data_IF_328663699589
#
_entry.id   IF_328663699589
#
_cell.length_a   1.000
_cell.length_b   1.000
_cell.length_c   1.000
_cell.angle_alpha   90.00
_cell.angle_beta   90.00
_cell.angle_gamma   90.00
#
_symmetry.space_group_name_H-M   'P 1'
#
loop_
_entity.id
_entity.type
_entity.pdbx_description
1 polymer ?
#
# COMPACT_ATOMS: atom_id res chain seq x y z
N UNK A 1 -19.67 5.19 -0.46
CA UNK A 1 -18.99 3.99 0.16
C UNK A 1 -17.23 4.35 -0.16
N UNK A 2 -16.94 4.50 0.32
CA UNK A 2 -15.13 5.09 0.44
C UNK A 2 -14.07 4.12 -0.03
N UNK A 3 -14.19 3.57 -1.15
CA UNK A 3 -12.96 2.84 -1.13
C UNK A 3 -11.73 2.57 -1.22
N UNK A 4 -11.50 2.81 -0.05
CA UNK A 4 -9.95 3.49 0.86
C UNK A 4 -9.21 2.29 0.19
N UNK A 5 -8.10 2.44 -0.03
CA UNK A 5 -7.03 1.31 -0.64
C UNK A 5 -6.10 1.20 0.39
N UNK A 6 -5.67 -0.10 1.20
CA UNK A 6 -4.75 -0.49 2.38
C UNK A 6 -3.82 -1.26 1.71
N UNK A 7 -2.41 -0.22 2.42
CA UNK A 7 -1.02 -0.72 1.85
C UNK A 7 -0.60 -1.24 3.40
N UNK A 8 0.12 -2.04 3.57
CA UNK A 8 1.13 -1.73 4.65
C UNK A 8 2.54 -1.11 3.92
N UNK A 9 2.99 -0.43 4.99
CA UNK A 9 4.37 0.32 4.80
C UNK A 9 5.22 0.21 5.78
N UNK A 10 6.69 0.32 5.26
CA UNK A 10 7.21 0.72 6.44
C UNK A 10 8.77 2.03 6.27
N UNK A 11 8.38 3.10 6.74
CA UNK A 11 9.67 4.00 6.83
C UNK A 11 10.75 3.53 6.90
N UNK A 12 10.91 2.38 8.04
CA UNK A 12 12.72 2.21 8.01
C UNK A 12 13.06 1.73 6.61
N UNK A 13 12.51 0.81 6.20
CA UNK A 13 13.10 -0.10 4.85
C UNK A 13 12.59 0.83 3.70
N UNK A 14 11.90 1.96 3.33
CA UNK A 14 11.10 2.28 2.20
C UNK A 14 9.76 1.25 1.85
N UNK A 15 9.59 0.02 2.52
CA UNK A 15 8.70 -0.56 1.77
C UNK A 15 7.30 -0.10 1.39
N UNK A 16 6.98 -0.53 0.55
CA UNK A 16 5.48 0.52 -0.28
C UNK A 16 5.19 1.85 -0.35
N UNK A 17 6.55 2.45 -0.33
CA UNK A 17 6.40 4.08 0.73
C UNK A 17 5.65 4.80 -0.69
N UNK A 18 6.00 4.43 -1.79
CA UNK A 18 5.20 5.32 -2.75
C UNK A 18 3.54 4.68 -3.06
N UNK A 19 3.48 3.75 -2.71
CA UNK A 19 2.11 3.14 -3.47
C UNK A 19 0.73 4.25 -2.34
N UNK A 20 1.23 4.57 -1.40
CA UNK A 20 -0.53 5.56 -1.19
C UNK A 20 -0.52 6.73 -1.90
N UNK A 21 0.88 7.43 -2.39
CA UNK A 21 0.68 8.71 -3.19
C UNK A 21 0.53 8.21 -4.19
N UNK A 22 0.59 7.01 -5.03
CA UNK A 22 0.58 6.67 -6.92
C UNK A 22 -1.02 6.49 -6.55
N UNK A 23 -1.70 6.18 -5.40
CA UNK A 23 -2.90 5.72 -5.60
C UNK A 23 -3.73 7.25 -5.44
N UNK A 24 -3.25 8.04 -4.82
CA UNK A 24 -3.65 9.21 -4.25
C UNK A 24 -3.71 10.06 -5.23
N UNK A 25 -2.64 10.06 -6.21
CA UNK A 25 -2.49 10.98 -7.50
C UNK A 25 -3.18 10.06 -9.26
N UNK A 26 -3.50 9.07 -8.88
CA UNK A 26 -4.52 8.06 -9.54
C UNK A 26 -5.65 8.35 -9.46
N UNK A 27 -6.26 8.75 -8.27
CA UNK A 27 -7.74 9.19 -8.24
C UNK A 27 -8.32 10.25 -8.33
N UNK A 28 -6.84 11.37 -7.96
CA UNK A 28 -7.42 12.84 -8.02
C UNK A 28 -7.11 13.23 -9.34
N UNK A 29 -6.41 12.21 -10.27
CA UNK A 29 -5.92 13.15 -11.96
C UNK A 29 -6.94 12.31 -12.83
N UNK A 30 -7.67 11.25 -11.90
CA UNK A 30 -8.65 10.22 -12.89
C UNK A 30 -7.91 9.60 -13.94
N UNK A 31 -6.47 9.35 -13.91
CA UNK A 31 -5.47 8.32 -14.82
C UNK A 31 -5.30 7.62 -14.02
N UNK A 32 -5.94 6.08 -14.49
CA UNK A 32 -5.60 4.88 -14.20
C UNK A 32 -3.89 4.22 -14.20
N UNK A 33 -3.51 4.71 -15.32
CA UNK A 33 -1.71 4.49 -15.58
C UNK A 33 -1.10 5.00 -15.34
N UNK A 34 -1.39 6.49 -14.34
CA UNK A 34 -0.44 6.97 -13.78
C UNK A 34 0.81 6.13 -13.55
N UNK A 35 1.76 6.41 -13.61
CA UNK A 35 3.10 5.47 -12.84
C UNK A 35 4.29 6.87 -12.29
N UNK A 36 4.95 6.86 -11.21
CA UNK A 36 6.18 6.98 -11.11
C UNK A 36 7.39 7.12 -11.86
N UNK A 37 7.82 8.25 -12.79
CA UNK A 37 8.78 7.95 -13.65
C UNK A 37 10.04 7.73 -12.71
N UNK A 38 10.22 7.94 -11.67
CA UNK A 38 11.46 8.22 -10.83
C UNK A 38 11.17 8.08 -9.37
N UNK A 39 12.12 6.95 -8.90
CA UNK A 39 11.75 7.48 -7.28
C UNK A 39 12.39 8.55 -6.74
N UNK A 40 11.57 9.48 -6.23
CA UNK A 40 12.54 10.27 -4.94
C UNK A 40 13.13 10.02 -4.69
N UNK A 41 14.17 10.93 -4.58
CA UNK A 41 15.60 10.49 -3.31
C UNK A 41 15.49 10.37 -2.47
N UNK A 42 14.85 9.42 -2.07
CA UNK A 42 14.53 8.65 -0.48
C UNK A 42 16.42 8.85 0.23
N UNK A 43 16.14 9.14 1.16
CA UNK A 43 17.25 8.31 2.32
C UNK A 43 17.21 7.04 1.96
N UNK A 44 18.57 6.99 2.48
CA UNK A 44 18.75 5.09 2.39
C UNK A 44 18.09 4.26 3.45
N UNK A 45 17.44 3.38 3.29
CA UNK A 45 17.12 2.52 4.27
C UNK A 45 17.81 2.14 5.81
N UNK A 46 17.34 2.19 6.88
CA UNK A 46 18.27 2.05 7.75
C UNK A 46 17.71 0.53 8.52
N UNK A 47 17.42 -0.19 7.25
CA UNK A 47 17.20 -1.49 7.53
C UNK A 47 16.72 -2.23 5.97
N UNK A 48 17.31 -2.93 5.70
CA UNK A 48 16.48 -4.13 4.86
C UNK A 48 15.04 -4.84 5.01
N UNK A 49 14.31 -4.70 4.23
CA UNK A 49 13.17 -5.64 4.65
C UNK A 49 13.36 -6.94 4.36
N UNK A 50 13.30 -8.10 4.88
CA UNK A 50 13.41 -9.36 4.11
C UNK A 50 12.52 -9.87 3.23
N UNK A 51 12.71 -10.21 2.17
CA UNK A 51 12.12 -10.50 0.95
C UNK A 51 11.40 -11.44 0.95
N UNK A 52 11.52 -12.42 2.12
CA UNK A 52 10.38 -13.71 2.20
C UNK A 52 9.38 -13.49 3.25
N UNK A 53 9.70 -12.02 4.23
CA UNK A 53 8.61 -11.42 4.54
C UNK A 53 7.47 -10.81 4.10
N UNK A 54 8.13 -9.93 3.12
CA UNK A 54 7.27 -8.92 2.12
C UNK A 54 6.46 -10.01 1.50
N UNK A 55 7.02 -11.03 0.94
CA UNK A 55 6.06 -11.54 0.05
C UNK A 55 4.83 -12.33 0.64
N UNK A 56 5.25 -12.43 2.65
CA UNK A 56 4.18 -13.13 3.31
C UNK A 56 3.07 -12.10 3.38
N UNK A 57 3.69 -10.77 3.38
CA UNK A 57 3.08 -9.52 3.36
C UNK A 57 1.88 -9.23 2.46
N UNK A 58 2.28 -9.30 1.22
CA UNK A 58 1.73 -9.01 0.02
C UNK A 58 0.40 -10.46 -0.58
N UNK A 59 1.07 -11.38 0.39
CA UNK A 59 -0.04 -12.80 0.14
C UNK A 59 -1.03 -12.26 1.42
N UNK A 60 -1.05 -12.13 2.35
CA UNK A 60 -2.17 -11.38 3.52
C UNK A 60 -2.98 -10.45 2.68
N UNK A 61 -2.56 -9.64 2.50
CA UNK A 61 -2.91 -8.52 1.67
C UNK A 61 -3.84 -8.83 0.50
N UNK A 62 -3.54 -9.80 -0.22
CA UNK A 62 -4.32 -10.35 -1.11
C UNK A 62 -5.50 -10.85 -0.82
N UNK A 63 -5.35 -12.16 0.52
CA UNK A 63 -6.16 -12.58 1.38
C UNK A 63 -7.79 -11.57 1.97
N UNK A 64 -6.88 -10.36 2.46
CA UNK A 64 -7.74 -9.33 2.95
C UNK A 64 -8.76 -8.91 2.14
N UNK A 65 -8.09 -8.72 0.55
CA UNK A 65 -8.77 -7.69 -0.44
C UNK A 65 -9.46 -8.63 -0.92
N UNK A 66 -10.15 -10.13 -0.49
CA UNK A 66 -10.67 -10.84 -1.28
C UNK A 66 -11.79 -11.61 0.10
N UNK A 67 -11.78 -10.79 1.58
CA UNK A 67 -12.41 -11.47 2.05
C UNK A 67 -13.19 -10.09 2.70
N UNK A 68 -14.62 -10.68 2.57
CA UNK A 68 -15.46 -9.49 2.96
C UNK A 68 -15.30 -8.76 4.42
N UNK A 69 -15.27 -7.52 4.24
CA UNK A 69 -15.25 -6.56 5.39
C UNK A 69 -16.58 -7.45 6.24
N UNK A 70 -16.56 -7.82 7.50
CA UNK A 70 -17.47 -7.94 8.66
C UNK A 70 -18.56 -6.77 9.23
N UNK A 71 -19.52 -6.74 8.60
CA UNK A 71 -20.49 -6.12 8.17
C UNK A 71 -20.29 -4.64 9.77
N UNK A 72 -19.71 -3.89 9.78
CA UNK A 72 -19.54 -2.36 10.86
C UNK A 72 -20.77 -2.19 11.62
N UNK A 73 -22.37 -2.92 11.34
CA UNK A 73 -22.87 -2.80 12.53
C UNK A 73 -23.20 -3.40 13.95
N UNK A 74 -22.16 -3.84 14.56
CA UNK A 74 -22.04 -4.15 15.79
C UNK A 74 -21.40 -2.89 16.19
N UNK A 75 -21.64 -2.21 16.73
CA UNK A 75 -21.62 -0.95 17.85
C UNK A 75 -20.42 -0.12 17.59
N UNK A 76 -20.74 0.77 16.98
CA UNK A 76 -20.28 2.62 17.07
C UNK A 76 -20.72 3.02 18.53
#
# INVERSE_FOLDING_TARGET
MNNLQYYDISAKSNYNFEKPFLWLARNLIGDPNLEFVTMSALTPPEAVMDPATAAQYEHYLEVVQTTALPDEDDDL
#
